data_IF_404237355590
#
_entry.id   IF_404237355590
#
_cell.length_a   1.000
_cell.length_b   1.000
_cell.length_c   1.000
_cell.angle_alpha   90.00
_cell.angle_beta   90.00
_cell.angle_gamma   90.00
#
_symmetry.space_group_name_H-M   'P 1'
#
loop_
_entity.id
_entity.type
_entity.pdbx_description
1 polymer ?
#
# COMPACT_ATOMS: atom_id res chain seq x y z
N UNK A 1 15.13 -7.23 -14.06
CA UNK A 1 14.59 -5.86 -13.81
C UNK A 1 13.08 -6.00 -12.60
N UNK A 2 13.41 -4.97 -11.74
CA UNK A 2 12.09 -5.39 -10.68
C UNK A 2 10.94 -4.14 -11.49
N UNK A 3 9.83 -5.01 -12.00
CA UNK A 3 8.87 -4.40 -12.42
C UNK A 3 7.80 -3.55 -11.24
N UNK A 4 7.45 -2.44 -12.03
CA UNK A 4 6.22 -1.61 -10.96
C UNK A 4 5.21 -1.76 -11.25
N UNK A 5 4.17 -1.88 -10.21
CA UNK A 5 2.80 -2.45 -10.24
C UNK A 5 2.06 -1.53 -9.28
N UNK A 6 1.02 -0.92 -10.49
CA UNK A 6 0.24 0.43 -9.14
C UNK A 6 0.51 1.37 -8.81
N UNK A 7 2.05 1.80 -9.41
CA UNK A 7 2.41 2.94 -8.64
C UNK A 7 3.45 2.73 -7.68
N UNK A 8 3.92 0.62 -7.42
CA UNK A 8 4.79 0.88 -6.96
C UNK A 8 5.02 0.80 -5.29
N UNK A 9 4.31 1.98 -4.65
CA UNK A 9 4.20 2.54 -3.37
C UNK A 9 2.77 2.72 -3.22
N UNK A 10 2.46 2.35 -1.74
CA UNK A 10 0.68 2.86 -1.30
C UNK A 10 0.59 4.37 -1.75
N UNK A 11 1.71 5.51 -1.26
CA UNK A 11 1.04 6.97 -1.55
C UNK A 11 1.12 7.38 -3.61
N UNK A 12 1.19 6.28 -4.48
CA UNK A 12 1.41 6.64 -5.40
C UNK A 12 0.55 5.47 -6.18
N UNK A 13 -0.24 4.91 -5.18
CA UNK A 13 -1.67 4.09 -5.66
C UNK A 13 -2.72 4.64 -6.21
N UNK A 14 -3.58 4.27 -6.69
CA UNK A 14 -4.98 4.51 -7.19
C UNK A 14 -5.65 3.97 -6.01
N UNK A 15 -6.05 4.48 -4.93
CA UNK A 15 -7.09 3.69 -4.24
C UNK A 15 -8.54 2.81 -4.76
N UNK A 16 -9.23 4.08 -5.22
CA UNK A 16 -10.47 3.85 -5.86
C UNK A 16 -10.52 2.42 -7.03
N UNK A 17 -9.19 2.44 -7.12
CA UNK A 17 -9.13 1.51 -8.36
C UNK A 17 -8.55 0.11 -7.92
N UNK A 18 -7.84 0.07 -7.28
CA UNK A 18 -7.91 -1.00 -6.00
C UNK A 18 -8.73 -1.60 -5.16
N UNK A 19 -9.96 -0.36 -4.40
CA UNK A 19 -11.01 -0.77 -3.66
C UNK A 19 -12.32 -1.58 -5.02
N UNK A 20 -12.65 -1.16 -6.21
CA UNK A 20 -13.28 -1.22 -6.82
C UNK A 20 -12.87 -2.92 -7.28
N UNK A 21 -11.12 -3.17 -7.63
CA UNK A 21 -11.05 -4.41 -8.15
C UNK A 21 -11.29 -5.45 -6.80
N UNK A 22 -10.79 -4.54 -6.00
CA UNK A 22 -10.80 -5.40 -4.88
C UNK A 22 -12.59 -6.07 -4.48
N UNK A 23 -13.44 -5.11 -4.65
CA UNK A 23 -14.67 -5.81 -4.36
C UNK A 23 -14.95 -6.74 -5.32
N UNK A 24 -14.73 -6.56 -6.75
CA UNK A 24 -14.61 -7.24 -7.60
C UNK A 24 -14.33 -8.85 -7.32
N UNK A 25 -13.12 -8.83 -6.94
CA UNK A 25 -12.51 -9.94 -6.80
C UNK A 25 -13.27 -10.46 -5.85
N UNK A 26 -13.86 -9.91 -4.56
CA UNK A 26 -14.65 -10.41 -3.43
C UNK A 26 -15.55 -11.45 -3.79
N UNK A 27 -16.26 -10.70 -4.72
CA UNK A 27 -17.78 -10.49 -5.17
C UNK A 27 -17.63 -12.05 -6.16
N UNK A 28 -16.44 -12.57 -6.92
CA UNK A 28 -16.16 -13.60 -7.65
C UNK A 28 -16.02 -14.94 -6.70
N UNK A 29 -15.09 -14.73 -5.58
CA UNK A 29 -14.47 -15.93 -4.79
C UNK A 29 -15.46 -15.91 -3.67
N UNK A 30 -16.52 -15.09 -3.46
CA UNK A 30 -17.39 -15.42 -2.24
C UNK A 30 -18.30 -14.86 -2.49
N UNK A 31 -19.11 -15.80 -2.98
CA UNK A 31 -20.64 -15.61 -3.30
C UNK A 31 -21.50 -15.07 -2.18
N UNK A 32 -22.46 -14.70 -2.30
CA UNK A 32 -23.41 -13.55 -1.04
C UNK A 32 -24.04 -14.96 -0.59
N UNK A 33 -24.54 -16.23 -1.02
CA UNK A 33 -25.25 -17.58 -0.37
C UNK A 33 -24.22 -18.30 0.19
N UNK A 34 -22.88 -17.69 0.56
CA UNK A 34 -21.90 -18.37 1.19
C UNK A 34 -21.90 -18.37 2.68
N UNK A 35 -21.98 -19.77 3.45
CA UNK A 35 -22.31 -19.40 5.26
C UNK A 35 -21.06 -18.43 5.86
N UNK A 36 -21.21 -17.89 6.43
CA UNK A 36 -20.27 -17.07 7.20
C UNK A 36 -19.07 -17.85 7.50
N UNK A 37 -17.89 -17.11 7.47
CA UNK A 37 -16.93 -17.95 7.87
C UNK A 37 -15.81 -16.71 7.77
N UNK A 38 -14.15 -17.72 8.26
CA UNK A 38 -13.09 -16.76 8.09
C UNK A 38 -12.87 -16.51 6.44
N UNK A 39 -12.41 -15.11 6.06
CA UNK A 39 -12.29 -14.57 5.24
C UNK A 39 -10.55 -14.24 5.44
N UNK A 40 -9.43 -14.69 4.85
CA UNK A 40 -8.22 -14.34 4.77
C UNK A 40 -7.79 -13.29 3.60
N UNK A 41 -7.11 -12.45 3.98
CA UNK A 41 -6.71 -11.80 2.75
C UNK A 41 -5.14 -11.74 3.18
N UNK A 42 -4.64 -12.55 2.15
CA UNK A 42 -2.65 -12.86 2.09
C UNK A 42 -2.34 -11.74 1.51
N UNK A 43 -1.84 -10.49 2.12
CA UNK A 43 -1.26 -9.18 2.00
C UNK A 43 0.60 -9.50 2.26
N UNK A 44 1.35 -9.72 1.44
CA UNK A 44 2.71 -9.77 2.11
C UNK A 44 3.49 -8.66 0.95
N UNK A 45 3.00 -7.71 0.03
CA UNK A 45 4.54 -7.20 -0.81
C UNK A 45 4.94 -6.05 0.55
N UNK A 46 3.78 -4.78 0.37
CA UNK A 46 4.74 -4.33 1.65
C UNK A 46 4.33 -4.33 3.25
N UNK A 47 4.49 -3.91 4.47
CA UNK A 47 4.47 -3.80 5.56
C UNK A 47 3.95 -2.01 5.65
N UNK A 48 2.40 -1.88 6.58
CA UNK A 48 1.99 -0.69 6.94
C UNK A 48 2.62 0.19 7.40
N UNK A 49 3.60 -0.45 8.46
CA UNK A 49 5.11 0.21 9.51
C UNK A 49 6.00 0.40 8.60
N UNK A 50 6.80 1.64 8.26
CA UNK A 50 7.87 1.99 7.53
C UNK A 50 9.53 1.03 7.58
N UNK A 51 9.69 1.00 9.41
CA UNK A 51 10.84 0.77 10.12
C UNK A 51 10.40 -0.79 9.88
N UNK A 52 9.40 -1.42 9.51
CA UNK A 52 9.37 -3.17 9.01
C UNK A 52 9.55 -3.77 7.99
N UNK A 53 9.58 -2.74 6.43
CA UNK A 53 9.98 -2.91 5.24
C UNK A 53 11.71 -2.75 5.23
N UNK A 54 12.25 -4.11 5.62
CA UNK A 54 13.69 -4.45 6.06
C UNK A 54 13.78 -5.58 5.15
N UNK A 55 14.98 -6.33 5.06
CA UNK A 55 15.63 -6.98 3.77
C UNK A 55 14.88 -6.57 2.60
N UNK A 56 14.55 -7.35 2.15
CA UNK A 56 14.02 -7.21 0.73
C UNK A 56 12.96 -6.13 0.28
N UNK A 57 12.25 -6.09 1.39
CA UNK A 57 11.00 -4.97 0.94
C UNK A 57 11.75 -3.74 1.36
N UNK A 58 12.97 -2.99 1.64
CA UNK A 58 13.65 -2.07 1.60
C UNK A 58 13.62 -1.05 0.62
N UNK A 59 13.31 -1.75 -0.68
CA UNK A 59 13.16 -0.52 -2.31
C UNK A 59 11.75 -0.33 -2.06
N UNK A 60 10.39 -0.81 -0.77
CA UNK A 60 9.67 0.59 -0.36
C UNK A 60 9.81 1.78 -0.24
N UNK A 61 10.58 1.67 0.78
CA UNK A 61 11.05 2.88 1.48
C UNK A 61 12.50 3.85 0.57
N UNK A 62 13.44 2.97 -0.51
CA UNK A 62 14.17 3.71 -1.61
C UNK A 62 13.30 4.10 -2.50
N UNK A 63 12.00 3.59 -2.97
CA UNK A 63 10.98 4.44 -3.76
C UNK A 63 10.27 5.68 -2.76
N UNK A 64 10.05 5.42 -2.18
CA UNK A 64 9.33 6.60 -1.39
C UNK A 64 10.37 7.55 -1.06
N UNK A 65 11.53 7.51 -0.60
CA UNK A 65 12.86 8.82 -0.62
C UNK A 65 12.46 9.39 -1.98
N UNK A 66 12.84 8.53 -2.97
CA UNK A 66 13.02 9.11 -4.49
C UNK A 66 11.97 9.44 -4.84
N UNK A 67 10.71 9.77 -4.49
CA UNK A 67 9.44 10.11 -5.10
C UNK A 67 9.35 11.61 -4.11
N UNK A 68 9.75 11.18 -3.13
CA UNK A 68 9.55 12.36 -1.93
C UNK A 68 10.99 13.79 -2.36
N UNK A 69 11.92 13.19 -2.98
CA UNK A 69 12.66 13.69 -3.08
C UNK A 69 12.49 14.82 -4.28
N UNK A 70 11.65 13.99 -5.26
CA UNK A 70 10.98 14.62 -6.83
C UNK A 70 10.35 15.54 -6.66
N UNK A 71 9.36 15.17 -5.44
CA UNK A 71 8.38 16.26 -5.18
C UNK A 71 8.70 18.15 -4.90
N UNK A 72 9.90 17.57 -3.72
CA UNK A 72 10.64 18.47 -3.16
C UNK A 72 12.33 18.77 -2.92
N UNK A 73 13.12 18.60 -4.44
CA UNK A 73 13.81 18.97 -3.89
C UNK A 73 15.37 18.97 -3.48
N UNK A 74 14.79 20.49 -2.87
CA UNK A 74 15.48 21.86 -2.21
C UNK A 74 15.07 21.46 -0.86
N UNK A 75 14.35 20.32 -0.33
CA UNK A 75 14.28 19.77 1.28
C UNK A 75 15.82 18.77 1.27
N UNK A 76 15.47 19.21 2.91
CA UNK A 76 17.01 18.62 3.47
C UNK A 76 17.03 17.05 3.65
N UNK A 77 17.88 16.54 3.42
CA UNK A 77 17.70 14.64 3.44
C UNK A 77 17.09 13.41 4.44
N UNK A 78 17.04 14.70 5.67
CA UNK A 78 16.15 14.53 6.86
C UNK A 78 14.66 14.46 6.82
N UNK A 79 14.41 16.19 6.34
CA UNK A 79 13.05 16.27 6.02
C UNK A 79 12.77 15.31 4.86
N UNK A 80 13.29 14.88 3.87
CA UNK A 80 13.17 13.99 2.87
C UNK A 80 12.78 12.93 3.29
N UNK A 81 13.26 12.42 4.13
CA UNK A 81 12.88 10.91 4.64
C UNK A 81 11.80 11.05 5.58
N UNK A 82 11.79 11.93 6.26
CA UNK A 82 10.16 12.14 7.41
C UNK A 82 8.97 12.08 6.20
N UNK A 83 9.41 13.33 5.57
CA UNK A 83 8.26 13.46 4.36
C UNK A 83 7.81 11.31 3.94
N UNK A 84 8.61 11.10 3.15
CA UNK A 84 8.55 9.89 2.91
C UNK A 84 7.73 8.75 3.69
N UNK A 85 8.44 8.48 5.03
CA UNK A 85 8.48 7.78 6.17
C UNK A 85 6.31 8.06 6.28
N UNK A 86 5.94 9.30 6.59
CA UNK A 86 4.45 10.00 7.10
C UNK A 86 3.77 9.38 5.37
N UNK A 87 4.21 10.03 4.53
CA UNK A 87 3.44 9.61 3.45
C UNK A 87 3.07 7.96 3.23
N UNK A 88 3.95 6.92 3.05
CA UNK A 88 3.74 5.74 3.16
C UNK A 88 3.16 5.10 4.19
N UNK A 89 3.28 5.55 5.06
CA UNK A 89 2.49 4.96 6.56
C UNK A 89 0.98 5.24 6.37
N UNK A 90 0.83 6.35 6.16
CA UNK A 90 -0.95 6.88 6.09
C UNK A 90 -1.29 6.38 4.60
N UNK A 91 -0.91 6.10 3.69
CA UNK A 91 -1.46 5.64 2.69
C UNK A 91 -1.50 4.18 2.59
N UNK A 92 -1.03 3.27 3.49
CA UNK A 92 -0.20 2.07 3.56
C UNK A 92 -1.61 1.87 4.74
N UNK A 93 -1.81 2.25 6.09
CA UNK A 93 -2.89 2.46 6.75
C UNK A 93 -4.01 2.55 5.94
N UNK A 94 -4.39 3.56 5.60
CA UNK A 94 -5.32 3.82 4.36
C UNK A 94 -6.15 2.36 3.47
N UNK A 95 -5.00 2.40 2.26
CA UNK A 95 -4.96 0.72 1.81
C UNK A 95 -5.85 -0.16 2.50
N UNK A 96 -4.97 -0.43 3.82
CA UNK A 96 -5.68 -1.86 4.25
C UNK A 96 -6.87 -1.60 4.55
N UNK A 97 -6.93 -0.83 5.54
CA UNK A 97 -8.06 -0.08 6.45
C UNK A 97 -9.43 -0.12 5.46
N UNK A 98 -9.16 0.63 4.31
CA UNK A 98 -10.62 0.80 3.05
C UNK A 98 -10.55 -1.09 2.51
N UNK A 99 -9.69 -1.48 2.54
CA UNK A 99 -9.95 -2.91 1.91
C UNK A 99 -10.78 -4.07 3.04
N UNK A 100 -10.04 -3.72 4.12
CA UNK A 100 -11.11 -4.59 5.15
C UNK A 100 -12.57 -4.04 5.17
N UNK A 101 -12.80 -2.93 5.60
CA UNK A 101 -13.86 -2.41 5.23
C UNK A 101 -14.93 -2.49 4.27
N UNK A 102 -14.61 -3.11 3.16
CA UNK A 102 -15.61 -3.48 2.10
C UNK A 102 -15.69 -5.38 1.81
N UNK A 103 -15.19 -5.80 2.86
CA UNK A 103 -15.79 -7.20 3.21
C UNK A 103 -16.50 -7.35 4.77
N UNK A 104 -16.47 -5.88 5.40
CA UNK A 104 -17.39 -5.91 6.15
C UNK A 104 -19.26 -5.62 6.16
#
# INVERSE_FOLDING_TARGET
>A
KHKIYKGGIPQNGNLTEHLAKAKSTIDHYISQDSSPGLAVIDWESWRPLWDQNWGSKRIYQKLSITHALQLAPFLSTKKISQTAKSQFELAGRRFMEKTINIGI
#
